data_IF_762209162239
#
_entry.id   IF_762209162239
#
_cell.length_a   1.000
_cell.length_b   1.000
_cell.length_c   1.000
_cell.angle_alpha   90.00
_cell.angle_beta   90.00
_cell.angle_gamma   90.00
#
_symmetry.space_group_name_H-M   'P 1'
#
loop_
_entity.id
_entity.type
_entity.pdbx_description
1 polymer ?
#
# COMPACT_ATOMS: atom_id res chain seq x y z
N UNK A 1 1.09 28.50 0.49
CA UNK A 1 0.65 27.38 0.34
C UNK A 1 0.53 26.03 1.33
N UNK A 2 -0.03 25.18 1.36
CA UNK A 2 -0.33 24.23 2.19
C UNK A 2 0.34 22.89 1.35
N UNK A 3 1.47 22.65 1.88
CA UNK A 3 2.24 21.89 0.72
C UNK A 3 1.28 20.09 1.09
N UNK A 4 1.74 19.59 -0.19
CA UNK A 4 0.40 18.39 0.07
C UNK A 4 1.85 17.08 1.08
N UNK A 5 1.17 16.21 1.54
CA UNK A 5 2.01 15.37 2.00
C UNK A 5 2.24 14.21 0.71
N UNK A 6 3.14 13.66 0.74
CA UNK A 6 3.34 12.40 -0.24
C UNK A 6 2.82 11.30 -0.06
N UNK A 7 1.90 10.86 -0.73
CA UNK A 7 1.24 8.81 -0.05
C UNK A 7 2.18 8.23 -1.00
N UNK A 8 2.21 7.40 0.32
CA UNK A 8 3.01 6.01 0.26
C UNK A 8 2.11 4.54 0.36
N UNK A 9 1.58 3.71 -0.82
CA UNK A 9 0.89 2.99 -0.75
C UNK A 9 1.90 1.63 -0.35
N UNK A 10 1.16 0.63 0.76
CA UNK A 10 1.29 -0.25 0.98
C UNK A 10 0.66 -1.25 0.74
N UNK A 11 1.19 -2.27 -0.26
CA UNK A 11 0.19 -3.59 -0.42
C UNK A 11 0.96 -4.84 -0.38
N UNK A 12 -0.22 -6.01 0.39
CA UNK A 12 0.35 -7.14 0.62
C UNK A 12 -0.71 -8.07 1.14
N UNK A 13 -0.28 -8.98 1.52
CA UNK A 13 -1.61 -10.54 1.66
C UNK A 13 -2.91 -9.54 2.26
N UNK A 14 -3.81 -10.01 2.03
CA UNK A 14 -5.42 -9.88 2.72
C UNK A 14 -5.47 -10.51 3.92
N UNK A 15 -4.86 -11.63 3.94
CA UNK A 15 -4.97 -12.66 5.26
C UNK A 15 -3.96 -12.64 6.05
N UNK A 16 -2.53 -12.72 5.83
CA UNK A 16 -1.60 -12.91 6.88
C UNK A 16 -1.24 -11.33 6.16
N UNK A 17 -1.32 -11.25 7.93
CA UNK A 17 -0.96 -9.52 8.72
C UNK A 17 0.88 -9.24 8.56
N UNK A 18 2.03 -10.22 8.48
CA UNK A 18 3.16 -10.17 8.62
C UNK A 18 3.78 -9.30 9.14
N UNK A 19 3.05 -9.21 10.57
CA UNK A 19 3.12 -8.26 11.47
C UNK A 19 4.91 -7.54 11.69
N UNK A 20 5.57 -8.04 12.11
CA UNK A 20 7.15 -8.27 11.77
C UNK A 20 8.16 -7.20 10.62
N UNK A 21 7.01 -7.25 9.17
CA UNK A 21 6.98 -6.07 8.54
C UNK A 21 6.57 -5.05 8.30
N UNK A 22 4.90 -5.51 8.42
CA UNK A 22 4.05 -3.99 8.91
C UNK A 22 4.30 -3.17 9.73
N UNK A 23 4.58 -3.72 10.60
CA UNK A 23 4.59 -3.08 11.97
C UNK A 23 5.37 -1.95 12.22
N UNK A 24 6.74 -2.61 11.93
CA UNK A 24 8.25 -2.06 11.44
C UNK A 24 7.91 -0.76 10.46
N UNK A 25 7.61 -0.96 9.24
CA UNK A 25 7.05 0.11 8.10
C UNK A 25 6.15 1.13 8.49
N UNK A 26 4.80 0.74 9.24
CA UNK A 26 3.68 1.34 9.44
C UNK A 26 4.35 3.09 10.17
N UNK A 27 4.82 1.66 12.43
CA UNK A 27 5.30 3.05 12.64
C UNK A 27 6.23 3.75 11.94
N UNK A 28 7.57 3.37 11.29
CA UNK A 28 8.64 4.26 10.64
C UNK A 28 7.68 5.16 9.89
N UNK A 29 6.89 4.64 8.77
CA UNK A 29 5.62 6.12 7.69
C UNK A 29 5.63 7.43 8.89
N UNK A 30 4.62 6.98 9.70
CA UNK A 30 4.06 7.82 10.46
C UNK A 30 5.31 8.88 10.94
N UNK A 31 6.22 8.58 10.60
CA UNK A 31 7.32 9.64 11.32
C UNK A 31 7.89 10.47 10.30
N UNK A 32 7.69 9.79 8.54
CA UNK A 32 8.69 10.89 7.77
C UNK A 32 7.05 11.55 7.11
N UNK A 33 5.95 12.15 7.75
CA UNK A 33 4.75 13.30 7.15
C UNK A 33 4.81 12.55 5.31
N UNK A 34 4.13 11.43 5.91
CA UNK A 34 3.41 11.06 4.32
C UNK A 34 1.85 10.60 4.58
N UNK A 35 1.16 10.45 3.64
CA UNK A 35 0.23 9.75 4.22
C UNK A 35 0.07 8.08 3.80
N UNK A 36 -0.36 7.61 4.44
CA UNK A 36 -0.85 5.70 4.49
C UNK A 36 -1.87 5.48 3.53
N UNK A 37 -1.16 4.78 1.99
CA UNK A 37 -2.34 4.58 1.28
C UNK A 37 -2.44 2.68 1.76
N UNK A 38 -3.84 1.93 1.46
CA UNK A 38 -3.33 0.74 1.39
C UNK A 38 -5.29 0.23 0.52
N UNK A 39 -5.55 -0.68 0.54
CA UNK A 39 -6.59 -1.53 0.16
C UNK A 39 -8.05 -1.35 1.17
N UNK A 40 -7.48 -0.63 2.64
CA UNK A 40 -8.27 -0.98 3.57
C UNK A 40 -9.01 -1.97 4.02
N UNK A 41 -8.57 -3.57 3.87
CA UNK A 41 -9.07 -5.08 4.03
C UNK A 41 -7.88 -5.18 5.66
N UNK A 42 -8.09 -6.55 5.64
CA UNK A 42 -7.02 -7.22 6.88
C UNK A 42 -6.08 -7.58 6.52
N UNK A 43 -5.51 -8.63 6.91
CA UNK A 43 -3.67 -8.84 6.96
C UNK A 43 -2.62 -7.77 7.27
N UNK A 44 -2.31 -7.50 5.82
CA UNK A 44 -0.85 -6.74 5.72
C UNK A 44 -1.11 -5.24 6.07
N UNK A 45 -3.15 -5.09 5.46
CA UNK A 45 -3.53 -3.52 5.10
C UNK A 45 -3.49 -2.91 6.61
N UNK A 46 -4.49 -3.79 7.25
CA UNK A 46 -4.70 -3.86 8.61
C UNK A 46 -3.40 -3.49 9.75
N UNK A 47 -2.70 -4.37 9.10
CA UNK A 47 -1.74 -4.42 10.77
C UNK A 47 -0.55 -3.18 10.49
N UNK A 48 -0.38 -2.46 8.83
CA UNK A 48 0.83 -1.44 8.82
C UNK A 48 -0.60 -0.25 9.10
N UNK A 49 -1.93 -0.94 8.81
CA UNK A 49 -2.61 0.75 9.51
C UNK A 49 -2.77 0.72 11.03
N UNK A 50 -2.86 -0.22 11.78
CA UNK A 50 -2.95 0.01 13.04
C UNK A 50 -1.10 0.35 13.35
N UNK A 51 -0.27 0.01 13.23
CA UNK A 51 0.77 0.30 13.43
C UNK A 51 1.03 2.09 12.87
N UNK A 52 0.97 2.80 11.97
CA UNK A 52 1.07 3.71 11.74
C UNK A 52 0.32 4.87 12.43
N UNK A 53 -1.26 4.28 12.84
CA UNK A 53 -2.19 5.02 12.94
C UNK A 53 -2.20 5.23 14.78
N UNK A 54 -0.84 4.13 15.42
CA UNK A 54 -0.74 4.51 16.84
C UNK A 54 0.27 5.46 17.02
N UNK A 55 0.36 5.85 16.03
CA UNK A 55 1.80 6.76 16.47
C UNK A 55 1.27 8.67 16.52
N UNK A 56 1.28 9.40 17.83
CA UNK A 56 0.23 10.09 18.36
C UNK A 56 0.82 11.22 17.43
N UNK A 57 1.99 11.55 17.08
CA UNK A 57 2.65 13.25 16.29
C UNK A 57 2.55 12.74 15.08
N UNK A 58 2.01 11.83 14.42
CA UNK A 58 1.85 11.66 13.20
C UNK A 58 1.25 12.75 12.06
N UNK A 59 1.57 13.60 10.91
CA UNK A 59 0.63 14.28 10.31
C UNK A 59 -0.03 13.65 9.40
N UNK A 60 0.47 12.89 8.64
CA UNK A 60 -0.53 12.05 7.61
C UNK A 60 -1.76 11.08 8.34
N UNK A 61 -2.43 10.73 7.56
CA UNK A 61 -3.80 9.92 7.72
C UNK A 61 -3.39 8.93 7.24
N UNK A 62 -4.21 7.38 7.54
CA UNK A 62 -4.19 6.37 6.58
C UNK A 62 -5.74 6.59 5.51
N UNK A 63 -5.38 6.37 4.69
CA UNK A 63 -6.48 6.13 3.10
C UNK A 63 -6.45 4.70 2.80
N UNK A 64 -7.99 4.27 2.78
CA UNK A 64 -8.28 2.79 2.58
C UNK A 64 -9.24 3.17 1.10
N UNK A 65 -9.09 2.88 -0.35
CA UNK A 65 -9.37 2.93 -0.89
C UNK A 65 -9.94 0.88 -1.09
N UNK A 66 -11.55 1.13 -1.24
CA UNK A 66 -12.00 -0.05 -0.85
C UNK A 66 -13.04 -0.90 -1.99
N UNK A 67 -12.70 -1.97 -2.30
CA UNK A 67 -13.42 -2.12 -3.52
C UNK A 67 -14.94 -2.61 -3.03
N UNK A 68 -15.64 -2.92 -4.58
CA UNK A 68 -17.37 -3.07 -3.82
C UNK A 68 -17.11 -4.31 -3.61
N UNK A 69 -18.67 -4.61 -3.14
CA UNK A 69 -19.09 -6.27 -2.90
C UNK A 69 -19.69 -5.90 -4.21
N UNK A 70 -20.91 -7.57 -4.81
CA UNK A 70 -21.12 -7.79 -5.96
C UNK A 70 -22.22 -7.08 -5.82
N UNK A 71 -22.61 -6.19 -5.32
CA UNK A 71 -24.19 -4.85 -5.58
C UNK A 71 -23.17 -4.06 -6.23
N UNK A 72 -22.18 -3.48 -6.46
CA UNK A 72 -21.51 -2.54 -6.90
C UNK A 72 -21.34 -1.24 -6.01
N UNK A 73 -22.19 -1.49 -4.81
CA UNK A 73 -22.27 0.13 -3.78
C UNK A 73 -21.61 -0.04 -2.29
N UNK A 74 -21.66 -1.51 -1.84
CA UNK A 74 -21.47 -1.73 -0.58
C UNK A 74 -20.03 -2.01 -0.77
N UNK A 75 -19.50 -1.97 0.58
CA UNK A 75 -17.81 -2.74 0.86
C UNK A 75 -18.07 -4.20 1.06
N UNK A 76 -17.17 -5.19 1.19
CA UNK A 76 -17.12 -6.21 1.23
C UNK A 76 -16.88 -6.26 2.66
N UNK A 77 -17.48 -7.54 3.70
CA UNK A 77 -17.38 -7.60 4.75
C UNK A 77 -15.62 -7.38 5.11
N UNK A 78 -15.72 -7.19 6.46
CA UNK A 78 -14.28 -7.01 7.01
C UNK A 78 -13.91 -5.33 6.33
N UNK A 79 -14.35 -4.97 5.38
CA UNK A 79 -13.58 -3.29 4.94
C UNK A 79 -14.79 -2.44 5.50
N UNK A 80 -14.30 -1.09 5.62
CA UNK A 80 -13.05 -0.92 5.89
C UNK A 80 -12.26 -1.32 7.28
N UNK A 81 -10.77 -1.72 7.35
CA UNK A 81 -10.63 -2.16 8.96
C UNK A 81 -10.82 -1.10 9.61
N UNK A 82 -10.51 -0.74 10.71
CA UNK A 82 -10.77 -0.25 11.77
C UNK A 82 -9.54 0.95 12.27
N UNK A 83 -8.61 1.03 11.55
CA UNK A 83 -7.44 1.89 11.55
C UNK A 83 -8.16 2.87 10.04
N UNK A 84 -8.38 2.93 9.19
CA UNK A 84 -8.84 3.67 8.14
C UNK A 84 -9.48 4.75 8.75
N UNK A 85 -8.66 5.96 8.42
CA UNK A 85 -9.10 7.48 8.43
C UNK A 85 -9.89 8.24 7.33
N UNK A 86 -9.72 8.10 6.32
CA UNK A 86 -10.19 8.37 4.92
C UNK A 86 -10.40 7.08 4.26
N UNK A 87 -11.74 6.93 3.74
CA UNK A 87 -12.72 5.78 3.66
C UNK A 87 -12.51 6.30 1.90
N UNK A 88 -12.12 5.53 0.66
CA UNK A 88 -12.39 5.76 -0.79
C UNK A 88 -13.53 4.98 -0.94
N UNK A 89 -14.55 5.09 -1.34
CA UNK A 89 -15.28 4.25 -1.60
C UNK A 89 -15.45 3.79 -3.26
N UNK A 90 -15.46 2.63 -3.99
CA UNK A 90 -15.05 2.65 -5.40
C UNK A 90 -16.92 1.54 -5.57
N UNK A 91 -16.71 1.51 -7.17
CA UNK A 91 -17.78 0.78 -7.07
C UNK A 91 -17.36 -0.70 -8.48
N UNK A 92 -15.92 -0.65 -8.49
CA UNK A 92 -15.08 -1.69 -8.59
C UNK A 92 -14.85 -2.84 -8.11
N UNK A 93 -15.10 -4.11 -8.64
CA UNK A 93 -15.60 -5.59 -7.53
C UNK A 93 -14.14 -6.26 -8.18
N UNK A 94 -13.74 -6.14 -9.18
CA UNK A 94 -12.13 -7.38 -9.62
C UNK A 94 -10.83 -6.97 -8.34
N UNK A 95 -10.83 -8.02 -7.71
CA UNK A 95 -9.62 -8.26 -7.18
C UNK A 95 -8.96 -9.52 -7.32
N UNK A 96 -7.97 -10.00 -6.13
CA UNK A 96 -6.68 -11.20 -6.40
C UNK A 96 -6.43 -11.22 -7.51
N UNK A 97 -6.74 -12.58 -8.66
CA UNK A 97 -6.79 -13.03 -9.98
C UNK A 97 -6.37 -11.40 -10.77
N UNK A 98 -8.26 -11.38 -10.91
CA UNK A 98 -8.70 -10.34 -11.28
C UNK A 98 -8.34 -8.54 -11.17
N UNK A 99 -7.55 -8.52 -10.42
CA UNK A 99 -6.93 -7.39 -9.76
C UNK A 99 -6.42 -6.38 -10.74
N UNK A 100 -6.02 -6.79 -12.17
CA UNK A 100 -4.70 -5.51 -12.61
C UNK A 100 -6.21 -5.60 -13.88
N UNK A 101 -7.40 -6.31 -14.12
CA UNK A 101 -8.35 -6.18 -14.74
C UNK A 101 -8.83 -4.33 -14.75
N UNK A 102 -9.55 -3.71 -15.58
CA UNK A 102 -10.40 -2.81 -15.48
C UNK A 102 -11.33 -2.12 -14.81
N UNK A 103 -11.70 -3.28 -14.12
CA UNK A 103 -12.66 -2.57 -13.03
C UNK A 103 -12.23 -3.26 -11.85
N UNK A 104 -10.82 -3.05 -11.49
CA UNK A 104 -10.31 -3.04 -10.16
C UNK A 104 -9.74 -1.98 -9.86
N UNK A 105 -10.16 -1.59 -8.17
CA UNK A 105 -9.69 -0.34 -7.69
C UNK A 105 -8.09 -0.93 -7.72
N UNK A 106 -7.54 -1.97 -7.53
CA UNK A 106 -5.59 -1.81 -7.50
C UNK A 106 -5.58 0.02 -8.38
N UNK A 107 -5.85 -0.04 -10.07
CA UNK A 107 -5.58 0.57 -10.67
C UNK A 107 -5.52 1.92 -9.57
N UNK A 108 -6.52 2.33 -9.02
CA UNK A 108 -6.69 3.89 -7.94
C UNK A 108 -5.56 3.79 -6.92
N UNK A 109 -5.43 2.37 -6.25
CA UNK A 109 -4.56 2.16 -5.19
C UNK A 109 -2.81 2.47 -5.88
N UNK A 110 -2.75 2.27 -6.97
CA UNK A 110 -1.50 2.48 -7.64
C UNK A 110 -1.50 4.08 -8.04
N UNK A 111 -1.76 4.07 -8.41
CA UNK A 111 -1.82 5.55 -9.33
C UNK A 111 -2.19 7.18 -8.31
N UNK A 112 -2.80 6.57 -6.90
CA UNK A 112 -2.58 7.45 -6.00
C UNK A 112 -1.49 7.44 -4.86
N UNK A 113 -0.59 6.53 -5.38
CA UNK A 113 0.71 6.85 -4.60
C UNK A 113 1.87 6.79 -5.29
N UNK A 114 2.30 8.01 -4.68
CA UNK A 114 3.95 8.68 -5.09
C UNK A 114 4.79 7.55 -4.68
N UNK A 115 4.76 6.10 -4.09
CA UNK A 115 5.54 4.97 -4.38
C UNK A 115 4.74 4.37 -3.72
N UNK A 116 4.96 2.91 -3.76
CA UNK A 116 4.59 1.41 -3.66
C UNK A 116 5.58 0.70 -2.86
N UNK A 117 5.53 0.06 -1.60
CA UNK A 117 5.95 -0.96 -0.79
C UNK A 117 5.44 -2.03 -0.67
N UNK A 118 5.78 -3.04 -1.45
CA UNK A 118 4.90 -4.52 -1.30
C UNK A 118 5.49 -5.33 -0.42
N UNK A 119 4.70 -5.97 0.24
CA UNK A 119 5.04 -6.73 1.74
C UNK A 119 4.45 -8.27 1.07
N UNK A 120 5.03 -9.28 1.59
CA UNK A 120 4.74 -10.89 1.09
C UNK A 120 2.90 -10.85 0.63
N UNK A 121 2.68 -11.02 -0.64
CA UNK A 121 1.31 -11.22 -0.65
C UNK A 121 0.71 -12.56 -1.41
N UNK A 122 -0.27 -12.31 -2.23
CA UNK A 122 -1.16 -13.54 -2.78
C UNK A 122 -1.21 -12.56 -4.41
N UNK A 123 -2.31 -12.87 -4.98
CA UNK A 123 -2.65 -12.70 -6.42
C UNK A 123 -2.74 -11.06 -6.45
N UNK A 124 -3.59 -10.28 -5.54
CA UNK A 124 -3.84 -9.22 -5.41
C UNK A 124 -2.56 -8.01 -5.33
N UNK A 125 -1.80 -8.84 -4.68
CA UNK A 125 -0.23 -7.75 -4.24
C UNK A 125 0.72 -8.00 -5.60
N UNK A 126 0.38 -9.17 -6.76
CA UNK A 126 1.12 -8.94 -7.27
C UNK A 126 0.27 -8.12 -8.65
N UNK A 127 -1.04 -8.45 -8.96
CA UNK A 127 -1.29 -7.34 -9.77
C UNK A 127 -1.09 -6.18 -9.68
N UNK A 128 -0.83 -5.38 -8.28
CA UNK A 128 -0.36 -3.86 -7.82
C UNK A 128 0.77 -3.94 -8.50
N UNK A 129 1.53 -4.83 -8.32
CA UNK A 129 3.36 -5.02 -8.75
C UNK A 129 2.97 -4.63 -10.04
N UNK A 130 2.17 -5.46 -10.89
CA UNK A 130 1.96 -5.05 -11.92
C UNK A 130 1.70 -3.77 -12.84
N UNK A 131 1.00 -3.46 -12.26
CA UNK A 131 0.24 -2.04 -12.44
C UNK A 131 1.17 -1.03 -12.20
N UNK A 132 1.97 -1.49 -11.42
CA UNK A 132 3.09 -0.16 -10.71
C UNK A 132 4.15 -0.30 -12.16
N UNK A 133 4.79 -1.38 -12.36
CA UNK A 133 5.44 -1.07 -13.86
C UNK A 133 5.15 -0.37 -14.74
N UNK A 134 3.63 -1.00 -14.84
CA UNK A 134 2.32 -0.32 -16.21
C UNK A 134 2.17 1.42 -16.22
N UNK A 135 2.24 1.73 -15.43
CA UNK A 135 1.75 3.29 -14.74
C UNK A 135 3.38 4.04 -14.58
N UNK A 136 4.89 3.28 -14.51
CA UNK A 136 5.71 3.84 -13.75
C UNK A 136 5.57 3.65 -12.64
N UNK A 137 5.08 3.74 -11.89
CA UNK A 137 4.93 4.22 -10.29
C UNK A 137 6.27 3.84 -9.62
N UNK A 138 6.74 4.51 -8.89
CA UNK A 138 8.36 3.51 -8.02
C UNK A 138 7.48 2.50 -6.53
N UNK A 139 8.32 1.71 -7.26
CA UNK A 139 7.92 0.57 -6.46
C UNK A 139 8.82 -0.25 -5.90
N UNK A 140 9.03 -0.85 -4.76
CA UNK A 140 9.52 -2.10 -4.12
C UNK A 140 9.38 -2.96 -3.23
N UNK A 141 9.51 -4.33 -3.58
CA UNK A 141 9.40 -5.56 -2.82
C UNK A 141 9.92 -5.83 -2.03
N UNK A 142 9.74 -5.62 -0.68
CA UNK A 142 10.55 -6.36 0.74
C UNK A 142 9.78 -7.49 1.25
N UNK A 143 10.52 -8.43 1.02
CA UNK A 143 10.00 -9.79 1.36
C UNK A 143 11.66 -10.34 1.60
N UNK A 144 11.93 -10.16 2.61
CA UNK A 144 13.22 -10.77 3.29
C UNK A 144 13.53 -12.31 3.29
N UNK A 145 12.58 -13.17 3.45
CA UNK A 145 12.20 -14.67 3.69
C UNK A 145 12.13 -15.19 2.49
N UNK A 146 11.66 -14.38 0.98
CA UNK A 146 11.52 -14.95 -0.12
C UNK A 146 9.52 -15.59 0.16
N UNK A 147 9.12 -15.03 0.97
CA UNK A 147 7.52 -16.02 1.66
C UNK A 147 6.63 -16.76 0.45
N UNK A 148 7.11 -15.24 -0.64
CA UNK A 148 6.06 -15.31 -1.89
C UNK A 148 6.32 -15.76 -2.92
N UNK A 149 6.98 -16.71 -3.31
CA UNK A 149 7.71 -16.66 -4.65
C UNK A 149 6.57 -15.51 -5.87
N UNK A 150 5.38 -15.64 -5.76
CA UNK A 150 4.59 -14.42 -6.56
C UNK A 150 5.17 -13.16 -6.91
N UNK A 151 6.10 -12.57 -6.22
CA UNK A 151 6.51 -11.33 -6.39
C UNK A 151 7.93 -11.49 -6.68
N UNK A 152 7.96 -12.69 -6.24
CA UNK A 152 10.09 -12.70 -7.06
C UNK A 152 10.70 -13.22 -8.40
N UNK A 153 9.21 -12.90 -8.90
CA UNK A 153 8.93 -12.82 -10.77
C UNK A 153 8.73 -11.46 -11.46
N UNK A 154 8.62 -10.33 -10.36
CA UNK A 154 8.59 -9.00 -10.63
C UNK A 154 9.84 -8.82 -11.07
N UNK A 155 10.05 -7.55 -12.30
CA UNK A 155 10.94 -6.53 -12.39
C UNK A 155 11.36 -5.52 -11.53
N UNK A 156 10.86 -5.17 -10.56
CA UNK A 156 10.74 -4.36 -9.16
C UNK A 156 11.84 -4.77 -8.80
N UNK A 157 13.09 -3.61 -8.16
CA UNK A 157 13.28 -3.66 -7.02
C UNK A 157 13.50 -4.36 -5.81
N UNK A 158 13.79 -5.65 -5.40
CA UNK A 158 13.78 -5.96 -4.57
C UNK A 158 14.84 -5.21 -3.05
N UNK A 159 14.00 -5.16 -2.10
CA UNK A 159 14.81 -4.82 -0.62
C UNK A 159 15.42 -5.74 0.20
N UNK A 160 16.80 -5.77 -0.02
CA UNK A 160 17.43 -6.88 1.23
C UNK A 160 17.28 -6.07 2.99
N UNK A 161 16.78 -5.03 2.79
CA UNK A 161 16.85 -5.17 4.64
C UNK A 161 15.82 -3.66 4.73
N UNK A 162 15.48 -3.66 5.80
CA UNK A 162 14.37 -2.49 5.82
C UNK A 162 15.26 -0.93 5.72
N UNK A 163 17.02 -0.85 6.19
CA UNK A 163 17.26 0.23 5.08
C UNK A 163 17.35 0.72 4.19
N UNK A 164 17.21 -0.38 3.19
CA UNK A 164 16.71 -0.38 1.18
C UNK A 164 15.50 0.52 1.64
N UNK A 165 14.63 -0.48 2.02
CA UNK A 165 13.10 0.45 1.99
C UNK A 165 13.23 1.91 2.29
N UNK A 166 13.73 2.21 3.71
CA UNK A 166 13.75 3.64 4.10
C UNK A 166 14.55 4.64 2.93
N UNK A 167 16.11 4.52 2.54
CA UNK A 167 16.24 4.70 1.58
C UNK A 167 15.67 5.39 0.10
N UNK A 168 15.04 3.44 -0.39
CA UNK A 168 13.83 3.95 -1.49
C UNK A 168 12.85 5.14 -1.32
N UNK A 169 12.49 4.97 0.10
CA UNK A 169 10.90 6.17 0.37
C UNK A 169 11.35 7.51 0.49
N UNK A 170 12.38 7.55 1.26
CA UNK A 170 13.10 8.91 1.24
C UNK A 170 13.32 9.90 -0.05
N UNK A 171 14.06 8.89 -1.03
CA UNK A 171 14.15 9.25 -1.97
C UNK A 171 13.20 10.08 -2.51
N UNK A 172 11.77 9.19 -3.03
CA UNK A 172 10.74 9.59 -3.43
C UNK A 172 10.11 10.88 -2.27
N UNK A 173 9.89 10.76 -1.14
CA UNK A 173 9.44 11.86 -0.94
C UNK A 173 10.42 13.56 -1.13
N UNK A 174 11.76 13.32 -1.15
CA UNK A 174 12.85 14.12 -1.49
C UNK A 174 12.50 14.84 -2.51
N UNK A 175 12.24 13.97 -4.06
CA UNK A 175 11.63 14.58 -5.00
C UNK A 175 10.66 15.27 -5.24
N UNK A 176 9.86 15.24 -4.33
CA UNK A 176 8.02 15.51 -4.34
C UNK A 176 8.63 17.00 -3.33
N UNK A 177 9.27 17.14 -2.74
CA UNK A 177 9.58 18.47 -1.55
C UNK A 177 10.73 19.17 -2.72
N UNK A 178 11.07 18.63 -3.63
CA UNK A 178 11.64 19.61 -4.54
C UNK A 178 11.43 20.31 -6.04
N UNK A 179 10.26 20.26 -6.10
CA UNK A 179 9.33 20.40 -7.26
C UNK A 179 8.69 21.30 -7.28
N UNK A 180 8.64 22.81 -6.54
CA UNK A 180 8.22 23.74 -6.89
C UNK A 180 8.77 24.96 -6.68
#
# INVERSE_FOLDING_TARGET
MIGRLPVIGVMGSGEEPHRDLASVLGRWLAGQGVHLLTGGGGGVMAAVSEAFASVVDRKGLVIGVLPAADDGVSAPAGYPNPYVEIVLRTHLAARGEDGADFDSRNHINVLSSDALVLLPGGAGTRSEALLAQRYAVPAMVWDPRGVKRALARSKLPHAKSFADVQAFVRRVIDSESGGF
#
